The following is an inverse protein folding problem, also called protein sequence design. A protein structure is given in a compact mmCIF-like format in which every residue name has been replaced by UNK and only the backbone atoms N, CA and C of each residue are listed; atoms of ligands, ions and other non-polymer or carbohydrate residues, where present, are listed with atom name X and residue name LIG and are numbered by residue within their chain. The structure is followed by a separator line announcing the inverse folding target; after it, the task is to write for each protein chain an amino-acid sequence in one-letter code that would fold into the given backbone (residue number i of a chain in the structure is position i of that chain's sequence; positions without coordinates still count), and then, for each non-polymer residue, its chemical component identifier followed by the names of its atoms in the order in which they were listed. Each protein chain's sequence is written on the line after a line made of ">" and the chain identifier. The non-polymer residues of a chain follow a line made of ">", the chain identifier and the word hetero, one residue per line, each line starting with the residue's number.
data_IF_383174400066
#
_entry.id   IF_383174400066
#
_cell.length_a   1.000
_cell.length_b   1.000
_cell.length_c   1.000
_cell.angle_alpha   90.00
_cell.angle_beta   90.00
_cell.angle_gamma   90.00
#
_symmetry.space_group_name_H-M   'P 1'
#
loop_
_entity.id
_entity.type
_entity.pdbx_description
1 polymer ?
#
# COMPACT_ATOMS: atom_id res chain seq x y z
N UNK A 1 4.08 -7.41 -21.01
CA UNK A 1 4.17 -8.43 -20.42
C UNK A 1 2.95 -8.72 -19.39
N UNK A 2 2.50 -8.98 -18.53
CA UNK A 2 2.15 -8.96 -17.28
C UNK A 2 2.76 -8.82 -16.08
N UNK A 3 3.98 -8.98 -16.35
CA UNK A 3 4.71 -9.26 -15.23
C UNK A 3 4.74 -8.20 -14.46
N UNK A 4 4.57 -7.07 -14.68
CA UNK A 4 5.06 -5.81 -13.62
C UNK A 4 3.70 -6.46 -12.65
N UNK A 5 2.60 -6.83 -12.66
CA UNK A 5 1.84 -7.02 -11.40
C UNK A 5 1.92 -8.39 -10.59
N UNK A 6 3.32 -8.65 -10.46
CA UNK A 6 3.34 -9.93 -9.85
C UNK A 6 3.91 -9.07 -7.96
N UNK A 7 2.46 -9.59 -6.99
CA UNK A 7 2.53 -9.92 -5.91
C UNK A 7 3.76 -9.80 -5.12
N UNK A 8 4.09 -10.92 -5.75
CA UNK A 8 4.94 -11.45 -5.24
C UNK A 8 6.66 -10.42 -4.85
N UNK A 9 6.62 -9.69 -5.98
CA UNK A 9 7.60 -8.46 -6.17
C UNK A 9 7.85 -7.28 -5.08
N UNK A 10 6.42 -7.20 -4.20
CA UNK A 10 6.03 -6.43 -3.60
C UNK A 10 7.41 -6.06 -2.51
N UNK A 11 7.70 -4.69 -2.23
CA UNK A 11 8.83 -4.81 -1.02
C UNK A 11 8.07 -3.79 -0.83
N UNK A 12 8.84 -2.99 0.59
CA UNK A 12 8.45 -1.80 1.28
C UNK A 12 8.27 -0.63 0.41
N UNK A 13 9.65 0.07 -0.18
CA UNK A 13 9.79 0.43 -0.96
C UNK A 13 8.34 0.99 -1.74
N UNK A 14 8.01 -0.46 -2.73
CA UNK A 14 7.09 -0.45 -3.74
C UNK A 14 5.59 -0.36 -2.85
N UNK A 15 5.54 -0.84 -1.21
CA UNK A 15 4.50 -0.64 -0.70
C UNK A 15 3.90 0.79 -0.28
N UNK A 16 5.32 1.33 0.12
CA UNK A 16 5.16 2.74 0.60
C UNK A 16 5.14 3.97 -0.76
N UNK A 17 5.28 2.92 -1.97
CA UNK A 17 5.17 3.93 -3.25
C UNK A 17 3.41 4.27 -3.80
N UNK A 18 2.53 2.85 -3.82
CA UNK A 18 1.50 2.88 -4.00
C UNK A 18 0.83 3.45 -2.66
N UNK A 19 1.08 3.60 -1.32
CA UNK A 19 0.46 4.07 -0.40
C UNK A 19 0.37 5.74 -1.01
N UNK A 20 1.44 6.23 -1.34
CA UNK A 20 1.64 7.13 -1.54
C UNK A 20 0.37 7.99 -2.86
N UNK A 21 0.66 6.88 -3.51
CA UNK A 21 -0.51 6.90 -4.65
C UNK A 21 -2.40 7.44 -4.03
N UNK A 22 -2.75 6.85 -3.14
CA UNK A 22 -3.31 6.08 -2.72
C UNK A 22 -4.12 7.61 -1.89
N UNK A 23 -3.62 8.02 -1.34
CA UNK A 23 -2.94 9.38 -0.52
C UNK A 23 -3.27 10.37 -1.64
N UNK A 24 -3.05 10.62 -2.30
CA UNK A 24 -2.91 11.36 -3.19
C UNK A 24 -4.13 11.57 -3.74
N UNK A 25 -4.20 9.96 -4.17
CA UNK A 25 -6.04 9.78 -4.56
C UNK A 25 -6.93 10.72 -3.50
N UNK A 26 -7.24 10.22 -2.67
CA UNK A 26 -7.95 10.53 -1.19
C UNK A 26 -8.24 11.99 -1.16
N UNK A 27 -6.53 12.59 -1.81
CA UNK A 27 -7.00 13.64 -1.12
C UNK A 27 -7.45 14.97 -1.86
N UNK A 28 -7.71 14.42 -3.28
CA UNK A 28 -8.40 15.17 -4.68
C UNK A 28 -9.60 15.14 -4.80
N UNK A 29 -10.22 14.48 -3.48
CA UNK A 29 -11.72 14.20 -3.44
C UNK A 29 -12.37 13.57 -4.27
N UNK A 30 -11.73 13.43 -5.63
CA UNK A 30 -12.55 13.21 -6.59
C UNK A 30 -13.06 11.46 -6.71
N UNK A 31 -12.73 10.88 -5.74
CA UNK A 31 -13.02 9.24 -5.09
C UNK A 31 -14.33 9.05 -5.08
N UNK A 32 -15.08 8.43 -5.64
CA UNK A 32 -16.15 8.27 -5.52
C UNK A 32 -16.43 7.33 -3.82
N UNK A 33 -17.44 7.14 -3.30
CA UNK A 33 -17.58 6.51 -2.05
C UNK A 33 -16.96 4.63 -2.14
N UNK A 34 -17.51 4.62 -3.59
CA UNK A 34 -16.93 2.87 -3.69
C UNK A 34 -14.92 2.83 -3.99
N UNK A 35 -14.58 4.08 -4.76
CA UNK A 35 -13.74 4.12 -4.76
C UNK A 35 -12.57 3.67 -3.44
N UNK A 36 -13.52 4.95 -2.71
CA UNK A 36 -12.53 5.52 -1.31
C UNK A 36 -12.65 4.34 -0.76
N UNK A 37 -13.51 3.32 -0.56
CA UNK A 37 -13.50 2.37 0.27
C UNK A 37 -12.71 1.13 0.11
N UNK A 38 -12.55 1.08 -1.45
CA UNK A 38 -11.82 0.00 -2.22
C UNK A 38 -10.10 1.04 -1.51
N UNK A 39 -9.78 1.90 -1.76
CA UNK A 39 -8.44 2.35 -1.71
C UNK A 39 -8.02 2.55 -0.16
N UNK A 40 -9.03 2.37 0.59
CA UNK A 40 -9.08 2.21 2.24
C UNK A 40 -8.68 0.97 2.66
N UNK A 41 -9.17 0.05 1.95
CA UNK A 41 -9.06 -1.59 2.13
C UNK A 41 -7.28 -1.89 2.07
N UNK A 42 -7.09 -1.70 0.43
CA UNK A 42 -5.95 -1.79 -0.18
C UNK A 42 -5.04 -0.76 0.96
N UNK A 43 -5.24 0.19 1.42
CA UNK A 43 -3.92 0.80 2.28
C UNK A 43 -3.92 0.10 3.83
N UNK A 44 -5.18 -0.53 4.02
CA UNK A 44 -4.87 -1.27 4.83
C UNK A 44 -4.08 -1.97 5.07
N UNK A 45 -4.28 -2.79 3.96
CA UNK A 45 -3.32 -4.00 3.87
C UNK A 45 -1.94 -3.86 3.49
N UNK A 46 -1.64 -2.34 2.78
CA UNK A 46 -0.08 -1.97 2.80
C UNK A 46 0.36 -1.44 4.02
N UNK A 47 -0.17 -1.07 4.75
CA UNK A 47 -0.11 -0.60 6.48
C UNK A 47 0.75 -1.58 7.04
N UNK A 48 -0.13 -2.91 6.94
CA UNK A 48 0.30 -4.13 8.14
C UNK A 48 1.38 -4.35 7.39
N UNK A 49 1.85 -4.57 6.03
CA UNK A 49 2.76 -5.14 5.40
C UNK A 49 4.15 -4.40 5.73
N UNK A 50 3.60 -2.95 5.56
CA UNK A 50 4.82 -2.40 6.36
C UNK A 50 5.24 -2.33 7.47
N UNK A 51 4.21 -2.74 8.38
CA UNK A 51 4.50 -2.52 9.66
C UNK A 51 5.31 -3.75 9.98
N UNK A 52 4.65 -4.84 9.66
CA UNK A 52 5.26 -6.12 9.76
C UNK A 52 6.86 -5.71 9.06
N UNK A 53 7.29 -5.56 8.07
CA UNK A 53 8.80 -5.41 7.61
C UNK A 53 9.28 -4.60 9.08
N UNK A 54 9.18 -3.54 9.35
CA UNK A 54 9.37 -2.64 10.42
C UNK A 54 9.68 -3.82 11.70
N UNK A 55 8.46 -4.05 11.86
CA UNK A 55 8.58 -5.00 13.16
C UNK A 55 9.87 -6.45 13.31
N UNK A 56 9.64 -6.87 12.06
CA UNK A 56 10.99 -7.57 11.47
C UNK A 56 12.23 -7.25 12.00
N UNK A 57 12.80 -5.97 11.40
CA UNK A 57 13.87 -5.17 11.50
C UNK A 57 13.69 -5.30 12.84
N UNK A 58 12.92 -4.49 13.99
CA UNK A 58 13.65 -3.94 14.85
C UNK A 58 13.53 -5.27 15.45
N UNK A 59 13.19 -6.41 15.53
CA UNK A 59 13.11 -7.80 16.55
C UNK A 59 14.44 -8.20 16.14
N UNK A 60 15.37 -7.76 15.18
CA UNK A 60 16.23 -8.69 14.25
C UNK A 60 17.48 -7.95 14.79
N UNK A 61 17.44 -6.85 15.85
CA UNK A 61 18.15 -6.53 16.29
C UNK A 61 18.51 -6.72 17.89
#
# INVERSE_FOLDING_TARGET
>A
MSEEAQPETRTYESATARLDEIIQRLDSGEAQLRETLDLCEEAKGLIEYCAGELAAVDQGL
#
